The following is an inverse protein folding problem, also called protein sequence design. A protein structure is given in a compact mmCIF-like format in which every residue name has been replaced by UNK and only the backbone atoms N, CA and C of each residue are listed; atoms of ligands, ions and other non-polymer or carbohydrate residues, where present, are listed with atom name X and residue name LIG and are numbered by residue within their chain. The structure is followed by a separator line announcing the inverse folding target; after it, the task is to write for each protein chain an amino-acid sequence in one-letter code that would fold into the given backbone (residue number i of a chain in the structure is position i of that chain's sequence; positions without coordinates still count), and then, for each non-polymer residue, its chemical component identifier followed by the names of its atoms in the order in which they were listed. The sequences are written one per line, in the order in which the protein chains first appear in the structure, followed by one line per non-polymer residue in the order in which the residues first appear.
data_IF_508487149194
#
_entry.id   IF_508487149194
#
_cell.length_a   1.000
_cell.length_b   1.000
_cell.length_c   1.000
_cell.angle_alpha   90.00
_cell.angle_beta   90.00
_cell.angle_gamma   90.00
#
_symmetry.space_group_name_H-M   'P 1'
#
loop_
_entity.id
_entity.type
_entity.pdbx_description
1 polymer ?
#
# COMPACT_ATOMS: atom_id res chain seq x y z
N UNK A 1 26.90 -8.27 -10.41
CA UNK A 1 25.80 -8.10 -9.55
C UNK A 1 24.58 -9.07 -9.97
N UNK A 2 24.14 -9.79 -9.21
CA UNK A 2 22.70 -10.58 -9.76
C UNK A 2 21.42 -9.80 -9.79
N UNK A 3 21.19 -9.81 -10.96
CA UNK A 3 19.84 -9.19 -11.45
C UNK A 3 18.31 -9.82 -10.85
N UNK A 4 17.49 -9.16 -10.27
CA UNK A 4 16.43 -9.30 -9.59
C UNK A 4 15.08 -9.99 -10.98
N UNK A 5 14.55 -10.82 -10.43
CA UNK A 5 13.62 -11.58 -11.52
C UNK A 5 12.32 -11.01 -11.51
N UNK A 6 12.07 -10.35 -10.64
CA UNK A 6 10.60 -8.95 -10.20
C UNK A 6 11.34 -8.04 -9.78
N UNK A 7 10.18 -7.05 -10.01
CA UNK A 7 10.43 -6.13 -9.31
C UNK A 7 10.32 -6.11 -7.45
N UNK A 8 11.38 -4.98 -6.91
CA UNK A 8 11.34 -5.36 -5.79
C UNK A 8 10.67 -5.59 -4.59
N UNK A 9 9.58 -3.96 -4.53
CA UNK A 9 8.50 -4.27 -3.89
C UNK A 9 7.61 -6.02 -4.06
N UNK A 10 7.79 -6.41 -4.64
CA UNK A 10 6.93 -7.95 -5.14
C UNK A 10 7.72 -8.37 -3.70
N UNK A 11 8.76 -8.71 -3.61
CA UNK A 11 9.39 -9.20 -2.83
C UNK A 11 9.26 -9.03 -1.52
N UNK A 12 8.89 -7.85 -0.77
CA UNK A 12 7.96 -7.40 0.30
C UNK A 12 6.46 -7.86 0.60
N UNK A 13 5.94 -7.99 -0.60
CA UNK A 13 4.44 -8.25 -0.57
C UNK A 13 4.24 -9.61 -1.10
N UNK A 14 4.91 -10.55 -1.81
CA UNK A 14 4.86 -11.84 -1.35
C UNK A 14 4.90 -12.34 0.05
N UNK A 15 6.25 -11.81 0.52
CA UNK A 15 6.32 -12.07 2.58
C UNK A 15 5.12 -11.39 2.95
N UNK A 16 4.43 -10.12 2.73
CA UNK A 16 3.75 -9.66 3.86
C UNK A 16 2.52 -9.83 3.62
N UNK A 17 1.57 -10.21 2.12
CA UNK A 17 0.44 -11.04 1.72
C UNK A 17 -0.57 -11.35 2.55
N UNK A 18 0.12 -12.66 3.36
CA UNK A 18 -0.32 -13.78 4.01
C UNK A 18 -1.26 -12.88 5.42
N UNK A 19 -0.87 -11.49 5.82
CA UNK A 19 -1.01 -11.12 6.90
C UNK A 19 -2.06 -9.87 6.53
N UNK A 20 -2.04 -9.43 5.18
CA UNK A 20 -3.32 -8.81 5.04
C UNK A 20 -4.79 -9.23 5.82
N UNK A 21 -5.55 -8.05 6.51
CA UNK A 21 -6.66 -8.07 6.73
C UNK A 21 -7.75 -7.34 5.73
N UNK A 22 -7.98 -8.03 4.51
CA UNK A 22 -8.67 -7.79 3.88
C UNK A 22 -10.18 -7.79 4.42
N UNK A 23 -10.80 -6.29 4.29
CA UNK A 23 -12.15 -6.59 4.60
C UNK A 23 -13.18 -7.41 3.41
N UNK A 24 -14.42 -7.48 4.44
CA UNK A 24 -15.91 -8.01 3.49
C UNK A 24 -16.19 -7.13 2.01
N UNK A 25 -16.06 -5.66 2.36
CA UNK A 25 -16.44 -4.76 1.56
C UNK A 25 -16.00 -3.24 1.67
N UNK A 26 -16.28 -2.24 0.65
CA UNK A 26 -15.89 -1.16 0.40
C UNK A 26 -16.11 -0.30 1.10
N UNK A 27 -14.60 0.20 2.00
CA UNK A 27 -15.17 1.31 2.89
C UNK A 27 -15.68 2.60 2.28
N UNK A 28 -15.72 2.54 1.35
CA UNK A 28 -16.37 3.59 0.67
C UNK A 28 -17.63 4.04 0.58
N UNK A 29 -18.19 2.81 -0.14
CA UNK A 29 -19.69 2.47 -0.91
C UNK A 29 -20.14 0.72 -0.20
N UNK A 30 -19.63 0.44 0.98
CA UNK A 30 -20.42 -0.97 1.31
C UNK A 30 -20.35 -2.15 0.38
N UNK A 31 -20.01 -1.53 -1.18
CA UNK A 31 -19.77 -2.87 -2.00
C UNK A 31 -18.81 -4.29 -1.61
N UNK A 32 -19.74 -5.78 -2.04
CA UNK A 32 -18.73 -6.69 -1.43
C UNK A 32 -18.39 -7.13 -2.89
N UNK A 33 -18.15 -7.02 -3.71
CA UNK A 33 -17.80 -7.66 -4.91
C UNK A 33 -16.19 -6.80 -5.41
N UNK A 34 -15.64 -7.30 -6.07
CA UNK A 34 -14.15 -6.36 -6.89
C UNK A 34 -13.63 -5.95 -5.99
N UNK A 35 -13.32 -6.52 -4.77
CA UNK A 35 -12.02 -5.74 -3.29
C UNK A 35 -10.54 -5.45 -3.92
N UNK A 36 -10.50 -4.88 -3.45
CA UNK A 36 -8.73 -4.61 -3.90
C UNK A 36 -8.40 -3.74 -2.30
N UNK A 37 -7.21 -4.19 -2.33
CA UNK A 37 -6.60 -3.95 -0.69
C UNK A 37 -5.07 -3.06 -1.28
N UNK A 38 -5.76 -1.41 -0.28
CA UNK A 38 -4.92 -0.66 -0.99
C UNK A 38 -4.08 0.07 0.31
N UNK A 39 -2.74 0.38 -0.22
CA UNK A 39 -1.75 0.95 0.90
C UNK A 39 -1.63 2.61 0.65
N UNK A 40 -2.10 3.40 1.89
CA UNK A 40 -1.99 4.44 1.81
C UNK A 40 -0.59 5.16 1.93
N UNK A 41 0.49 4.62 2.67
CA UNK A 41 1.65 4.54 2.17
C UNK A 41 2.30 3.78 1.20
N UNK A 42 2.68 4.20 -0.45
CA UNK A 42 3.19 3.65 -1.24
C UNK A 42 4.33 3.05 -1.09
N UNK A 43 4.16 1.51 -1.25
CA UNK A 43 5.76 0.26 -0.76
C UNK A 43 6.92 0.64 -1.68
N UNK A 44 6.63 1.05 -2.76
CA UNK A 44 8.27 1.87 -3.53
C UNK A 44 9.23 2.89 -3.44
N UNK A 45 8.24 4.09 -2.68
CA UNK A 45 9.26 5.33 -2.57
C UNK A 45 9.31 4.72 -1.09
N UNK A 46 8.47 4.02 -0.05
CA UNK A 46 8.79 3.65 1.23
C UNK A 46 9.60 3.10 1.65
N UNK A 47 10.38 1.46 0.48
CA UNK A 47 11.30 0.74 0.29
C UNK A 47 12.46 1.43 -0.35
N UNK A 48 12.48 2.63 -1.43
CA UNK A 48 13.23 3.62 -1.72
C UNK A 48 13.92 4.15 -0.65
N UNK A 49 13.59 4.96 -0.11
CA UNK A 49 13.74 5.79 1.45
C UNK A 49 14.58 4.94 2.36
N UNK A 50 14.19 3.73 2.88
CA UNK A 50 14.76 3.05 3.91
C UNK A 50 15.81 2.05 3.01
N UNK A 51 16.09 1.96 2.68
CA UNK A 51 17.17 1.36 1.57
C UNK A 51 18.39 1.89 1.76
N UNK A 52 17.96 3.58 0.94
CA UNK A 52 18.87 4.70 1.20
C UNK A 52 19.44 4.82 2.57
N UNK A 53 18.68 4.43 3.27
CA UNK A 53 18.95 5.02 4.68
C UNK A 53 19.82 4.54 5.45
N UNK A 54 19.77 3.03 5.09
CA UNK A 54 20.17 2.03 6.14
C UNK A 54 21.26 1.59 4.84
N UNK A 55 21.84 2.43 3.76
CA UNK A 55 22.88 2.07 2.73
C UNK A 55 22.46 0.71 2.27
N UNK A 56 21.91 0.41 2.21
CA UNK A 56 21.38 -1.24 1.48
C UNK A 56 21.46 -1.38 0.06
N UNK A 57 21.88 -2.39 -0.70
CA UNK A 57 21.92 -2.11 -2.46
C UNK A 57 20.74 -3.26 -2.41
N UNK A 58 19.78 -2.47 -3.60
CA UNK A 58 18.08 -3.20 -3.40
C UNK A 58 18.35 -4.68 -4.11
N UNK A 59 19.06 -4.91 -4.71
CA UNK A 59 19.43 -6.44 -4.98
C UNK A 59 19.36 -7.60 -3.90
N UNK A 60 19.91 -6.74 -2.69
CA UNK A 60 19.96 -7.65 -1.57
C UNK A 60 18.49 -7.41 -0.45
N UNK A 61 17.53 -7.21 -1.31
CA UNK A 61 16.49 -7.54 -0.84
C UNK A 61 15.82 -8.71 0.10
N UNK A 62 15.93 -9.58 -0.59
CA UNK A 62 15.84 -11.11 0.25
C UNK A 62 16.50 -11.11 1.79
N UNK A 63 17.11 -10.46 1.67
CA UNK A 63 18.45 -10.46 3.00
C UNK A 63 17.64 -9.50 4.20
N UNK A 64 17.47 -8.47 3.72
CA UNK A 64 17.08 -7.09 4.66
C UNK A 64 14.98 -6.92 4.61
N UNK A 65 14.31 -8.02 3.71
CA UNK A 65 12.74 -8.06 3.63
C UNK A 65 11.97 -7.79 5.05
N UNK A 66 12.53 -8.60 5.35
CA UNK A 66 12.04 -9.20 6.89
C UNK A 66 12.46 -7.73 7.75
N UNK A 67 13.32 -7.21 8.18
CA UNK A 67 13.54 -6.05 8.55
C UNK A 67 12.72 -4.57 8.00
N UNK A 68 12.91 -4.77 6.84
CA UNK A 68 11.79 -3.69 6.55
C UNK A 68 10.67 -3.37 6.85
N UNK A 69 9.76 -4.80 6.65
CA UNK A 69 8.37 -5.31 6.91
C UNK A 69 8.18 -4.90 8.90
N UNK A 70 9.35 -5.46 9.33
CA UNK A 70 8.83 -5.23 10.55
C UNK A 70 9.41 -3.63 11.21
N UNK A 71 9.70 -2.95 10.73
CA UNK A 71 9.70 -1.58 10.77
C UNK A 71 8.98 -1.02 10.19
N UNK A 72 8.05 -1.30 9.47
CA UNK A 72 7.41 -0.47 8.43
C UNK A 72 5.74 -1.17 8.62
N UNK A 73 5.34 -2.34 9.47
CA UNK A 73 4.28 -2.66 10.28
C UNK A 73 2.76 -2.22 10.33
N UNK A 74 2.83 -0.39 10.25
CA UNK A 74 1.97 0.16 10.55
C UNK A 74 1.34 0.13 8.95
N UNK A 75 2.33 0.76 8.02
CA UNK A 75 2.43 1.39 6.99
C UNK A 75 2.33 -0.03 6.24
N UNK A 76 2.34 -1.21 5.88
CA UNK A 76 2.24 -2.52 5.36
C UNK A 76 0.78 -3.24 5.64
N UNK A 77 -0.03 -2.82 7.36
CA UNK A 77 -1.12 -3.73 7.84
C UNK A 77 -2.00 -2.38 8.16
N UNK A 78 -1.53 -1.68 8.58
CA UNK A 78 -2.04 -0.47 9.65
C UNK A 78 -3.14 0.44 8.58
N UNK A 79 -2.27 1.31 8.07
CA UNK A 79 -2.50 2.27 7.09
C UNK A 79 -2.67 1.40 5.44
N UNK A 80 -4.08 0.67 5.60
CA UNK A 80 -4.52 0.58 4.60
C UNK A 80 -5.98 0.42 4.46
N UNK A 81 -6.48 0.17 3.74
CA UNK A 81 -7.92 0.14 3.09
C UNK A 81 -8.58 -1.00 2.00
N UNK A 82 -9.52 -1.17 2.18
CA UNK A 82 -10.19 -2.23 2.14
C UNK A 82 -11.18 -1.89 0.72
N UNK A 83 -11.00 -1.46 -0.86
CA UNK A 83 -12.24 -0.98 -1.55
C UNK A 83 -12.60 -1.53 -2.78
N UNK A 84 -14.07 -1.14 -3.53
CA UNK A 84 -14.45 -1.97 -4.63
C UNK A 84 -13.56 -1.33 -6.03
N UNK A 85 -13.07 -2.41 -6.26
CA UNK A 85 -12.23 -1.59 -7.96
C UNK A 85 -12.28 -0.47 -8.41
N UNK A 86 -13.56 0.05 -8.62
CA UNK A 86 -14.12 1.26 -9.01
C UNK A 86 -13.35 2.22 -8.05
N UNK A 87 -13.41 2.49 -6.88
CA UNK A 87 -12.57 3.34 -6.11
C UNK A 87 -11.48 3.48 -5.76
N UNK A 88 -10.89 2.14 -5.95
CA UNK A 88 -9.16 2.14 -5.77
C UNK A 88 -8.35 2.67 -7.23
N UNK A 89 -9.00 2.33 -8.37
CA UNK A 89 -8.81 3.14 -9.69
C UNK A 89 -9.20 4.72 -9.42
N UNK A 90 -10.18 5.11 -8.99
CA UNK A 90 -10.82 6.48 -8.73
C UNK A 90 -9.75 7.54 -7.91
N UNK A 91 -8.91 6.94 -6.79
CA UNK A 91 -7.93 6.95 -6.12
C UNK A 91 -6.62 7.13 -6.63
N UNK A 92 -6.25 5.85 -7.73
CA UNK A 92 -5.25 6.05 -8.30
C UNK A 92 -5.38 7.20 -9.47
N UNK A 93 -6.59 7.38 -10.24
CA UNK A 93 -6.64 8.27 -10.95
C UNK A 93 -6.31 10.02 -10.60
N UNK A 94 -6.05 10.25 -9.09
CA UNK A 94 -6.37 11.42 -8.28
C UNK A 94 -4.93 11.56 -7.89
N UNK A 95 -4.32 10.22 -7.43
CA UNK A 95 -2.70 10.51 -6.59
C UNK A 95 -1.40 9.77 -7.42
N UNK A 96 -2.03 9.02 -8.53
CA UNK A 96 -1.57 8.01 -9.47
C UNK A 96 -0.94 6.31 -8.56
N UNK A 97 -0.47 5.56 -9.33
CA UNK A 97 -0.08 4.24 -8.86
C UNK A 97 0.95 4.26 -7.92
N UNK A 98 1.78 5.54 -7.61
CA UNK A 98 3.32 5.49 -6.64
C UNK A 98 2.91 6.76 -6.42
N UNK A 99 2.08 7.32 -5.85
CA UNK A 99 2.12 8.92 -5.03
C UNK A 99 3.23 8.53 -3.80
N UNK A 100 4.09 9.82 -3.33
CA UNK A 100 4.31 10.32 -2.79
C UNK A 100 4.19 9.90 -1.01
N UNK A 101 5.10 9.64 -0.55
CA UNK A 101 4.81 9.01 1.21
C UNK A 101 4.07 10.47 1.87
N UNK A 102 4.11 11.85 1.27
CA UNK A 102 3.62 12.62 1.88
C UNK A 102 2.04 13.12 1.36
N UNK A 103 1.47 12.30 0.39
CA UNK A 103 0.20 12.17 0.13
C UNK A 103 -0.57 10.94 0.87
N UNK A 104 -0.03 10.13 1.68
CA UNK A 104 -0.79 9.47 2.39
C UNK A 104 -1.87 9.98 3.31
N UNK A 105 -1.56 11.06 3.86
CA UNK A 105 -3.09 11.80 5.02
C UNK A 105 -3.66 11.85 4.10
N UNK A 106 -3.10 12.62 2.91
CA UNK A 106 -4.61 13.20 1.69
C UNK A 106 -5.10 11.85 1.05
N UNK A 107 -5.10 10.80 1.07
CA UNK A 107 -5.46 9.60 0.40
C UNK A 107 -6.57 9.01 1.77
N UNK A 108 -6.06 9.40 2.58
CA UNK A 108 -6.95 8.76 3.95
C UNK A 108 -8.08 10.03 3.81
N UNK A 109 -7.91 11.21 3.95
CA UNK A 109 -9.09 12.46 3.61
C UNK A 109 -9.86 12.11 2.84
N UNK A 110 -9.29 11.50 1.74
CA UNK A 110 -10.56 11.85 0.46
C UNK A 110 -11.34 10.08 0.21
N UNK A 111 -10.40 9.60 0.96
CA UNK A 111 -11.06 8.16 1.19
C UNK A 111 -12.55 8.38 2.49
N UNK A 112 -12.48 9.32 3.11
CA UNK A 112 -13.45 9.44 4.07
C UNK A 112 -14.45 10.67 3.72
N UNK A 113 -14.09 11.37 2.61
CA UNK A 113 -14.78 12.15 2.13
C UNK A 113 -15.71 11.32 1.29
N UNK A 114 -15.74 10.42 0.35
CA UNK A 114 -16.10 9.68 -0.13
C UNK A 114 -17.17 9.03 0.00
N UNK A 115 -16.73 8.22 1.88
CA UNK A 115 -17.63 7.60 2.46
C UNK A 115 -18.64 8.53 3.19
N UNK A 116 -18.73 9.82 3.49
CA UNK A 116 -19.58 10.31 3.67
C UNK A 116 -20.76 10.61 2.28
N UNK A 117 -20.62 10.93 1.08
CA UNK A 117 -20.94 11.19 -0.18
C UNK A 117 -21.76 9.86 -0.26
N UNK A 118 -21.45 8.67 0.42
CA UNK A 118 -22.18 7.52 0.28
C UNK A 118 -22.98 7.08 1.71
N UNK A 119 -23.40 7.97 2.34
CA UNK A 119 -24.34 8.24 3.91
C UNK A 119 -23.60 7.14 4.85
N UNK A 120 -22.11 6.67 4.50
CA UNK A 120 -21.71 5.65 5.54
C UNK A 120 -21.41 6.12 6.67
N UNK A 121 -21.06 7.31 7.49
CA UNK A 121 -20.72 8.26 8.51
C UNK A 121 -21.33 8.33 10.11
#
# INVERSE_FOLDING_TARGET
MAELKRDPVKYIRDKAKSRYEKASECYICGADTELDFHHYYSLSPLLQKWVKEQNYMMEDIRNFRDEFINEHIEELYDYTVTLCHAHHLKLHSIYGRNPTLHSAPKQKRWVEIQRGKHGLV
#
